data_IF_215145113609
#
_entry.id   IF_215145113609
#
_cell.length_a   1.000
_cell.length_b   1.000
_cell.length_c   1.000
_cell.angle_alpha   90.00
_cell.angle_beta   90.00
_cell.angle_gamma   90.00
#
_symmetry.space_group_name_H-M   'P 1'
#
loop_
_entity.id
_entity.type
_entity.pdbx_description
1 polymer ?
#
# COMPACT_ATOMS: atom_id res chain seq x y z
N UNK A 1 -6.84 1.39 8.18
CA UNK A 1 -8.50 0.95 7.70
C UNK A 1 -9.18 1.07 9.03
N UNK A 2 -9.76 1.48 9.53
CA UNK A 2 -11.12 1.78 9.79
C UNK A 2 -12.27 1.44 9.68
N UNK A 3 -12.61 -0.12 9.42
CA UNK A 3 -14.19 0.00 9.21
C UNK A 3 -14.73 0.43 10.50
N UNK A 4 -15.89 0.83 9.98
CA UNK A 4 -17.13 1.76 11.43
C UNK A 4 -17.97 0.43 11.92
N UNK A 5 -17.77 -0.97 11.41
CA UNK A 5 -18.51 -1.73 11.74
C UNK A 5 -17.57 -2.98 12.13
N UNK A 6 -18.34 -3.91 13.00
CA UNK A 6 -17.69 -4.56 13.42
C UNK A 6 -17.42 -5.92 12.61
N UNK A 7 -17.00 -6.24 11.30
CA UNK A 7 -16.76 -7.22 10.65
C UNK A 7 -16.58 -7.99 11.36
N UNK A 8 -16.95 -9.50 11.42
CA UNK A 8 -16.14 -10.90 12.03
C UNK A 8 -15.71 -11.37 11.35
N UNK A 9 -14.69 -11.26 10.33
CA UNK A 9 -13.96 -12.76 9.40
C UNK A 9 -14.08 -13.90 10.03
N UNK A 10 -15.02 -14.34 9.59
CA UNK A 10 -14.01 -15.80 9.91
C UNK A 10 -12.64 -16.28 9.73
N UNK A 11 -12.23 -17.29 10.80
CA UNK A 11 -10.96 -17.15 11.10
C UNK A 11 -10.57 -18.14 9.65
N UNK A 12 -9.04 -17.95 9.17
CA UNK A 12 -8.32 -18.29 7.96
C UNK A 12 -9.40 -17.09 6.70
N UNK A 13 -10.42 -16.92 6.54
CA UNK A 13 -10.99 -15.77 5.61
C UNK A 13 -9.88 -14.69 5.22
N UNK A 14 -9.48 -14.70 3.53
CA UNK A 14 -9.31 -13.77 2.71
C UNK A 14 -9.48 -12.30 3.13
N UNK A 15 -8.54 -11.28 3.23
CA UNK A 15 -9.55 -9.79 3.71
C UNK A 15 -8.81 -9.33 2.75
N UNK A 16 -8.85 -8.29 1.33
CA UNK A 16 -8.61 -7.34 0.66
C UNK A 16 -8.27 -6.01 1.56
N UNK A 17 -7.27 -5.96 1.58
CA UNK A 17 -6.94 -4.66 2.43
C UNK A 17 -6.64 -3.29 0.70
N UNK A 18 -8.12 -2.26 0.75
CA UNK A 18 -7.55 -1.16 0.01
C UNK A 18 -6.79 -0.25 0.71
N UNK A 19 -5.42 0.60 0.29
CA UNK A 19 -4.89 1.67 0.02
C UNK A 19 -4.98 2.20 -0.50
N UNK A 20 -5.45 3.69 -0.81
CA UNK A 20 -4.93 5.18 -1.69
C UNK A 20 -3.61 5.41 -1.48
N UNK A 21 -3.04 5.48 -2.60
CA UNK A 21 -1.50 5.82 -3.10
C UNK A 21 -1.14 6.94 -2.12
N UNK A 22 -2.48 8.23 -1.72
CA UNK A 22 -1.92 9.31 -0.93
C UNK A 22 -1.49 8.51 0.44
N UNK A 23 -2.13 7.56 1.06
CA UNK A 23 -2.01 6.74 2.27
C UNK A 23 -0.98 6.19 2.65
N UNK A 24 0.06 5.66 1.17
CA UNK A 24 1.53 5.45 1.38
C UNK A 24 2.55 5.89 1.84
N UNK A 25 3.69 5.62 2.63
CA UNK A 25 4.55 6.28 3.16
C UNK A 25 5.54 5.28 3.35
N UNK A 26 6.59 5.94 2.84
CA UNK A 26 7.96 4.93 2.59
C UNK A 26 9.01 5.39 4.05
N UNK A 27 9.80 4.17 3.98
CA UNK A 27 11.24 4.49 4.99
C UNK A 27 12.04 3.36 4.52
N UNK A 28 13.12 4.09 4.72
CA UNK A 28 14.54 3.45 4.45
C UNK A 28 14.72 2.47 5.58
N UNK A 29 14.72 1.16 5.30
CA UNK A 29 14.92 0.21 5.92
C UNK A 29 16.68 -0.20 6.90
N UNK A 30 17.56 0.89 6.63
CA UNK A 30 18.93 0.92 6.70
C UNK A 30 18.69 2.17 7.63
N UNK A 31 18.14 3.24 8.01
CA UNK A 31 18.48 4.32 8.39
C UNK A 31 17.36 4.87 9.05
N UNK A 32 15.74 3.58 9.12
CA UNK A 32 14.58 4.21 9.34
C UNK A 32 14.04 5.87 9.26
N UNK A 33 14.81 6.33 8.03
CA UNK A 33 14.42 7.66 7.67
C UNK A 33 12.94 7.61 6.74
N UNK A 34 12.02 8.75 7.23
CA UNK A 34 11.34 8.51 5.94
C UNK A 34 11.84 8.80 4.46
N UNK A 35 10.79 8.67 3.27
CA UNK A 35 11.83 8.46 2.08
C UNK A 35 10.53 9.32 1.45
N UNK A 36 10.65 10.66 0.98
CA UNK A 36 9.80 11.86 0.48
C UNK A 36 10.23 10.97 -1.24
N UNK A 37 9.54 10.19 -1.28
CA UNK A 37 9.02 9.55 -2.90
C UNK A 37 8.43 10.57 -3.47
N UNK A 38 9.04 11.65 -4.13
CA UNK A 38 8.38 12.09 -4.84
C UNK A 38 8.06 11.32 -6.31
N UNK A 39 6.57 11.63 -6.83
CA UNK A 39 5.94 10.74 -7.53
C UNK A 39 7.20 10.82 -9.03
N UNK A 40 7.79 9.82 -8.99
CA UNK A 40 9.34 9.51 -10.11
C UNK A 40 8.50 8.39 -10.12
N UNK A 41 7.40 8.87 -11.54
CA UNK A 41 7.15 8.48 -12.88
C UNK A 41 6.99 6.88 -12.35
N UNK A 42 6.74 5.92 -12.05
CA UNK A 42 5.98 4.90 -12.37
C UNK A 42 6.74 4.29 -14.15
N UNK A 43 7.30 3.43 -14.28
CA UNK A 43 7.64 3.03 -15.43
C UNK A 43 6.10 2.53 -15.95
N UNK A 44 5.97 3.18 -17.35
CA UNK A 44 4.59 2.55 -17.39
C UNK A 44 5.03 0.89 -18.16
N UNK A 45 4.12 -0.21 -17.40
CA UNK A 45 4.66 -1.58 -18.16
C UNK A 45 5.08 -1.90 -19.45
N UNK A 46 5.52 -2.44 -19.86
CA UNK A 46 6.15 -2.49 -21.58
C UNK A 46 5.25 -3.47 -21.74
N UNK A 47 4.03 -3.59 -22.75
CA UNK A 47 3.68 -3.91 -23.41
C UNK A 47 4.29 -4.89 -24.07
N UNK A 48 5.16 -6.24 -23.91
CA UNK A 48 5.84 -6.30 -25.50
C UNK A 48 4.67 -7.04 -25.68
N UNK A 49 4.12 -6.61 -27.37
CA UNK A 49 3.23 -7.60 -28.30
C UNK A 49 3.96 -8.40 -28.75
#
# INVERSE_FOLDING_TARGET
VVTSETVHPELGSTIGLQFAESDLHFFSSETGGRLDVFKASVPEPALQG
#
